data_IF_568126525434
#
_entry.id   IF_568126525434
#
_cell.length_a   1.000
_cell.length_b   1.000
_cell.length_c   1.000
_cell.angle_alpha   90.00
_cell.angle_beta   90.00
_cell.angle_gamma   90.00
#
_symmetry.space_group_name_H-M   'P 1'
#
loop_
_entity.id
_entity.type
_entity.pdbx_description
1 polymer ?
#
# COMPACT_ATOMS: atom_id res chain seq x y z
N UNK A 1 5.92 -5.39 -4.57
CA UNK A 1 6.77 -4.30 -5.41
C UNK A 1 5.72 -3.60 -5.71
N UNK A 2 6.00 -1.72 -5.75
CA UNK A 2 4.97 -1.07 -6.27
C UNK A 2 5.13 -0.40 -7.81
N UNK A 3 3.66 -0.47 -8.09
CA UNK A 3 3.95 0.24 -9.76
C UNK A 3 2.58 1.49 -9.95
N UNK A 4 3.36 2.54 -10.80
CA UNK A 4 1.85 3.37 -10.80
C UNK A 4 0.77 2.84 -11.40
N UNK A 5 -0.36 3.34 -11.07
CA UNK A 5 -1.90 2.62 -12.43
C UNK A 5 -2.54 3.70 -12.56
N UNK A 6 -3.14 3.67 -13.78
CA UNK A 6 -3.84 4.72 -13.91
C UNK A 6 -3.48 5.90 -14.09
N UNK A 7 -4.31 7.02 -14.23
CA UNK A 7 -4.03 8.63 -13.97
C UNK A 7 -4.55 9.56 -12.49
N UNK A 8 -5.17 8.96 -11.64
CA UNK A 8 -5.40 9.58 -10.50
C UNK A 8 -4.63 9.07 -9.39
N UNK A 9 -3.18 9.11 -9.42
CA UNK A 9 -2.22 8.52 -8.81
C UNK A 9 -2.48 6.83 -7.63
N UNK A 10 -2.75 6.22 -8.25
CA UNK A 10 -3.20 5.17 -8.16
C UNK A 10 -2.00 3.80 -8.08
N UNK A 11 -1.76 3.03 -7.22
CA UNK A 11 -0.51 2.60 -7.04
C UNK A 11 -1.16 0.86 -7.23
N UNK A 12 -0.50 0.06 -7.54
CA UNK A 12 -0.64 -1.15 -7.61
C UNK A 12 0.75 -1.62 -6.94
N UNK A 13 0.20 -2.62 -5.91
CA UNK A 13 0.87 -3.33 -5.00
C UNK A 13 0.94 -4.85 -5.12
N UNK A 14 1.79 -5.26 -5.07
CA UNK A 14 2.41 -6.61 -5.13
C UNK A 14 2.79 -6.84 -3.26
N UNK A 15 1.67 -7.19 -2.21
CA UNK A 15 1.83 -7.65 -0.94
C UNK A 15 3.20 -8.90 -0.53
N UNK A 16 4.26 -9.20 0.14
CA UNK A 16 4.70 -9.94 0.60
C UNK A 16 3.78 -10.87 0.96
N UNK A 17 3.03 -11.10 2.15
CA UNK A 17 1.91 -11.83 2.38
C UNK A 17 0.46 -10.99 2.14
N UNK A 18 -0.28 -11.19 1.20
CA UNK A 18 -1.64 -11.08 1.19
C UNK A 18 -2.48 -11.38 1.85
N UNK A 19 -2.51 -12.12 2.97
CA UNK A 19 -3.37 -12.70 4.45
C UNK A 19 -3.15 -11.94 5.29
N UNK A 20 -2.12 -10.98 5.03
CA UNK A 20 -2.17 -9.85 6.47
C UNK A 20 -3.04 -9.13 6.09
N UNK A 21 -3.63 -8.27 7.04
CA UNK A 21 -4.88 -7.18 7.13
C UNK A 21 -4.21 -5.85 7.09
N UNK A 22 -3.06 -5.16 7.09
CA UNK A 22 -2.48 -3.74 6.91
C UNK A 22 -2.36 -3.08 6.00
N UNK A 23 -3.06 -3.82 4.82
CA UNK A 23 -3.59 -3.09 3.78
C UNK A 23 -5.42 -3.36 3.55
N UNK A 24 -5.65 -2.01 4.40
CA UNK A 24 -7.34 -2.03 4.55
C UNK A 24 -7.28 -0.41 4.63
N UNK A 25 -9.05 -0.06 4.32
CA UNK A 25 -9.66 1.63 4.29
C UNK A 25 -9.00 2.03 5.97
N UNK A 26 -8.58 3.21 5.66
CA UNK A 26 -8.22 4.22 6.61
C UNK A 26 -7.04 3.68 7.69
N UNK A 27 -6.47 2.64 6.92
CA UNK A 27 -4.76 2.06 7.81
C UNK A 27 -4.12 2.91 7.27
N UNK A 28 -2.85 3.07 7.52
CA UNK A 28 -1.95 3.75 7.32
C UNK A 28 -0.39 3.34 6.93
N UNK A 29 0.48 4.11 5.82
CA UNK A 29 1.21 3.42 5.41
C UNK A 29 2.33 4.35 4.82
N UNK A 30 3.67 3.49 5.33
CA UNK A 30 4.61 4.48 4.66
C UNK A 30 5.23 4.46 3.01
N UNK A 31 5.28 5.53 2.45
CA UNK A 31 6.06 5.51 0.92
C UNK A 31 7.05 6.62 1.13
N UNK A 32 8.13 6.11 0.45
CA UNK A 32 9.39 6.88 0.67
C UNK A 32 9.42 7.52 1.96
N UNK A 33 9.55 7.07 3.04
CA UNK A 33 9.01 7.65 4.48
C UNK A 33 7.97 8.61 4.76
N UNK A 34 7.34 8.89 3.74
CA UNK A 34 6.36 9.69 4.38
C UNK A 34 5.19 8.82 4.51
N UNK A 35 4.15 9.36 5.89
CA UNK A 35 3.34 9.00 6.16
C UNK A 35 1.80 8.92 5.39
N UNK A 36 1.18 8.09 4.69
CA UNK A 36 -0.06 8.17 4.17
C UNK A 36 -1.22 7.21 4.36
N UNK A 37 -2.49 8.01 4.37
CA UNK A 37 -4.48 7.23 4.74
C UNK A 37 -4.21 6.53 3.65
N UNK A 38 -4.73 5.29 3.79
CA UNK A 38 -5.22 4.86 2.73
C UNK A 38 -6.92 5.13 2.72
N UNK A 39 -6.79 6.07 1.17
CA UNK A 39 -8.59 5.90 0.69
C UNK A 39 -9.47 5.06 0.06
N UNK A 40 -8.47 4.16 -0.48
CA UNK A 40 -9.08 3.06 -1.15
C UNK A 40 -8.41 2.04 -1.15
N UNK A 41 -8.77 0.69 -1.14
CA UNK A 41 -8.01 -0.74 -1.38
C UNK A 41 -9.34 -1.26 -2.11
N UNK A 42 -8.66 -2.09 -3.31
CA UNK A 42 -8.99 -3.15 -3.87
C UNK A 42 -8.06 -4.36 -4.75
N UNK A 43 -8.87 -5.09 -4.27
CA UNK A 43 -7.93 -6.45 -4.49
C UNK A 43 -8.18 -7.03 -6.21
N UNK A 44 -7.53 -7.39 -6.45
CA UNK A 44 -7.28 -7.68 -8.03
C UNK A 44 -6.12 -8.98 -7.94
N UNK A 45 -6.62 -10.45 -8.48
CA UNK A 45 -5.40 -11.31 -9.29
C UNK A 45 -4.27 -11.69 -8.20
N UNK A 46 -4.40 -11.38 -6.88
CA UNK A 46 -3.06 -10.95 -5.88
C UNK A 46 -2.48 -10.16 -6.23
N UNK A 47 -3.08 -8.97 -6.24
CA UNK A 47 -2.42 -7.70 -6.35
C UNK A 47 -3.36 -6.96 -5.81
N UNK A 48 -3.21 -5.65 -5.26
CA UNK A 48 -3.91 -4.60 -4.55
C UNK A 48 -3.59 -3.44 -5.15
N UNK A 49 -4.78 -2.60 -5.52
CA UNK A 49 -5.16 -1.32 -6.09
C UNK A 49 -5.36 -0.46 -4.76
N UNK A 50 -4.23 0.73 -4.43
CA UNK A 50 -4.77 1.62 -3.28
C UNK A 50 -4.65 3.17 -3.97
N UNK A 51 -5.54 3.56 -3.23
CA UNK A 51 -5.34 5.46 -3.10
C UNK A 51 -5.17 5.48 -2.43
N UNK A 52 -4.04 6.14 -1.86
CA UNK A 52 -3.36 7.30 -0.78
C UNK A 52 -3.81 8.43 -0.68
N UNK A 53 -3.96 8.93 0.92
CA UNK A 53 -4.17 10.20 0.49
C UNK A 53 -2.81 11.35 0.12
N UNK A 54 -3.22 12.62 -0.73
CA UNK A 54 -2.60 13.77 -1.14
C UNK A 54 -1.84 12.75 -2.61
N UNK A 55 -1.96 12.04 -3.44
CA UNK A 55 -1.56 11.29 -4.18
C UNK A 55 -2.90 11.44 -5.16
N UNK A 56 -3.14 12.17 -6.11
CA UNK A 56 -3.98 12.80 -6.94
C UNK A 56 -4.09 12.32 -8.80
N UNK A 57 -3.00 12.52 -8.94
CA UNK A 57 -2.21 12.70 -10.22
C UNK A 57 -1.39 11.64 -10.69
N UNK A 58 -0.85 10.52 -11.38
CA UNK A 58 -0.48 9.72 -12.04
C UNK A 58 1.59 10.54 -11.80
N UNK A 59 1.54 12.05 -12.05
CA UNK A 59 2.66 12.26 -11.81
C UNK A 59 3.26 12.18 -10.57
N UNK A 60 2.62 12.03 -9.53
CA UNK A 60 3.19 12.12 -7.68
C UNK A 60 3.27 10.60 -7.57
N UNK A 61 2.94 9.72 -8.10
CA UNK A 61 3.67 8.09 -7.80
C UNK A 61 4.54 7.72 -8.88
N UNK A 62 4.85 8.53 -10.15
CA UNK A 62 5.83 8.05 -11.23
C UNK A 62 7.23 7.65 -10.74
N UNK A 63 7.81 7.71 -9.86
CA UNK A 63 9.05 7.90 -9.02
C UNK A 63 8.91 6.75 -8.43
N UNK A 64 7.60 6.24 -7.65
CA UNK A 64 7.26 5.14 -6.99
C UNK A 64 7.43 3.72 -7.13
N UNK A 65 8.42 3.83 -8.65
CA UNK A 65 8.56 2.26 -9.69
C UNK A 65 9.43 1.20 -8.47
N UNK A 66 8.87 0.53 -7.93
CA UNK A 66 9.83 -0.60 -7.46
C UNK A 66 10.37 -0.39 -6.56
N UNK A 67 9.55 0.72 -5.29
CA UNK A 67 9.62 0.92 -4.34
C UNK A 67 8.84 0.22 -4.00
N UNK A 68 9.58 -0.17 -2.35
CA UNK A 68 7.98 -0.51 -0.79
C UNK A 68 6.87 0.18 -0.46
N UNK A 69 6.77 -0.48 0.33
CA UNK A 69 5.03 0.34 0.87
C UNK A 69 5.45 -0.27 2.30
N UNK A 70 5.61 0.44 3.07
CA UNK A 70 5.69 0.08 4.68
C UNK A 70 5.00 0.45 5.78
N UNK A 71 4.77 -0.22 6.83
CA UNK A 71 3.89 -0.04 7.92
C UNK A 71 4.47 -0.12 9.02
N UNK A 72 4.57 1.03 10.03
CA UNK A 72 5.03 0.77 11.12
C UNK A 72 5.36 -0.58 12.11
N UNK A 73 6.18 -0.34 12.79
CA UNK A 73 6.10 -1.93 13.42
C UNK A 73 5.35 -2.15 14.61
N UNK A 74 4.66 -0.93 15.26
CA UNK A 74 3.83 -0.26 16.34
C UNK A 74 2.45 -0.77 15.88
N UNK A 75 2.10 -0.68 14.75
CA UNK A 75 0.91 -0.99 13.48
C UNK A 75 0.50 -1.96 13.16
N UNK A 76 1.60 -2.92 12.88
CA UNK A 76 1.77 -3.98 12.22
C UNK A 76 0.77 -5.23 12.83
N UNK A 77 -0.56 -5.30 12.44
CA UNK A 77 -1.42 -6.21 12.96
C UNK A 77 -0.78 -7.49 12.47
N UNK A 78 -0.65 -8.20 13.17
CA UNK A 78 0.09 -9.47 13.44
C UNK A 78 -0.70 -11.13 13.31
N UNK A 79 -0.79 -11.83 12.86
CA UNK A 79 -1.74 -12.82 13.32
C UNK A 79 -1.11 -13.91 13.68
N UNK A 80 -2.28 -14.03 14.89
CA UNK A 80 -1.52 -14.86 16.07
C UNK A 80 -0.33 -15.86 15.87
N UNK A 81 -0.38 -16.71 15.13
CA UNK A 81 0.25 -17.99 14.72
C UNK A 81 1.42 -17.62 13.89
N UNK A 82 2.19 -16.73 13.63
CA UNK A 82 2.59 -16.15 11.89
C UNK A 82 4.06 -16.34 12.19
N UNK A 83 4.78 -16.01 13.70
CA UNK A 83 5.68 -15.96 14.34
C UNK A 83 5.89 -16.84 15.38
N UNK A 84 5.98 -18.40 15.10
CA UNK A 84 6.22 -19.52 16.16
C UNK A 84 7.29 -20.37 15.96
#
# INVERSE_FOLDING_TARGET
MLRPHGNTGELRVAPFNPDLPNLQLDGEVYLQGERRRIERVRWDKGRVLLKLAGLERRGQVEDTRGELLEVAEDELLLQADAYL
#
